data_IF_713890587654
#
_entry.id   IF_713890587654
#
_cell.length_a   1.000
_cell.length_b   1.000
_cell.length_c   1.000
_cell.angle_alpha   90.00
_cell.angle_beta   90.00
_cell.angle_gamma   90.00
#
_symmetry.space_group_name_H-M   'P 1'
#
loop_
_entity.id
_entity.type
_entity.pdbx_description
1 polymer ?
#
# COMPACT_ATOMS: atom_id res chain seq x y z
N UNK A 1 -68.51 -15.24 -1.86
CA UNK A 1 -67.78 -14.13 -2.17
C UNK A 1 -66.21 -14.42 -1.86
N UNK A 2 -65.21 -14.59 -3.31
CA UNK A 2 -64.15 -14.64 -3.08
C UNK A 2 -62.95 -15.68 -2.40
N UNK A 3 -61.91 -15.92 -3.28
CA UNK A 3 -61.21 -15.77 -4.38
C UNK A 3 -60.12 -16.85 -4.50
N UNK A 4 -60.39 -17.22 -5.74
CA UNK A 4 -58.71 -18.09 -6.44
C UNK A 4 -57.69 -17.63 -6.32
N UNK A 5 -56.56 -18.28 -5.93
CA UNK A 5 -55.11 -17.57 -6.23
C UNK A 5 -54.46 -19.08 -6.63
N UNK A 6 -54.56 -19.33 -7.74
CA UNK A 6 -53.25 -20.12 -8.58
C UNK A 6 -52.20 -19.14 -8.69
N UNK A 7 -51.11 -19.40 -8.52
CA UNK A 7 -49.23 -18.84 -8.44
C UNK A 7 -48.73 -20.08 -8.71
N UNK A 8 -48.81 -21.28 -9.97
CA UNK A 8 -48.06 -21.86 -10.53
C UNK A 8 -47.02 -20.93 -10.97
N UNK A 9 -45.93 -21.05 -10.36
CA UNK A 9 -45.16 -19.71 -11.74
C UNK A 9 -44.63 -20.74 -12.78
N UNK A 10 -44.47 -20.44 -13.85
CA UNK A 10 -44.49 -21.25 -14.46
C UNK A 10 -42.86 -21.05 -14.52
N UNK A 11 -42.15 -22.54 -14.43
CA UNK A 11 -40.67 -22.61 -14.43
C UNK A 11 -40.40 -22.68 -16.02
N UNK A 12 -39.79 -21.33 -16.93
CA UNK A 12 -39.63 -21.11 -18.29
C UNK A 12 -38.44 -22.43 -18.58
N UNK A 13 -38.42 -23.35 -19.29
CA UNK A 13 -37.91 -24.97 -19.63
C UNK A 13 -36.60 -23.92 -20.34
N UNK A 14 -35.81 -23.80 -19.69
CA UNK A 14 -34.49 -23.00 -20.25
C UNK A 14 -33.86 -24.42 -21.02
N UNK A 15 -34.10 -23.96 -22.68
CA UNK A 15 -33.74 -24.85 -23.57
C UNK A 15 -32.56 -23.99 -24.01
N UNK A 16 -31.56 -24.83 -24.90
CA UNK A 16 -30.38 -24.39 -25.47
C UNK A 16 -30.54 -23.26 -26.48
N UNK A 17 -31.20 -22.94 -27.36
CA UNK A 17 -31.81 -21.45 -27.74
C UNK A 17 -31.73 -20.56 -26.83
N UNK A 18 -32.62 -20.67 -25.68
CA UNK A 18 -32.14 -19.79 -24.99
C UNK A 18 -31.07 -19.43 -24.41
N UNK A 19 -30.51 -20.41 -23.91
CA UNK A 19 -28.58 -20.29 -23.30
C UNK A 19 -27.81 -19.86 -24.87
N UNK A 20 -27.96 -19.98 -25.64
CA UNK A 20 -27.30 -19.21 -26.78
C UNK A 20 -28.00 -17.62 -26.98
N UNK A 21 -29.24 -17.26 -26.82
CA UNK A 21 -29.38 -15.70 -26.95
C UNK A 21 -29.33 -15.32 -25.82
N UNK A 22 -28.76 -16.02 -24.36
CA UNK A 22 -27.96 -14.77 -23.11
C UNK A 22 -26.99 -14.65 -23.27
N UNK A 23 -26.26 -15.73 -24.18
CA UNK A 23 -24.46 -15.87 -24.64
C UNK A 23 -24.35 -14.92 -25.54
N UNK A 24 -25.75 -14.85 -26.59
CA UNK A 24 -25.44 -13.14 -27.49
C UNK A 24 -25.51 -11.99 -26.84
N UNK A 25 -26.39 -12.27 -25.67
CA UNK A 25 -26.52 -10.59 -25.20
C UNK A 25 -25.38 -9.92 -24.21
N UNK A 26 -24.68 -11.29 -23.70
CA UNK A 26 -23.61 -10.71 -22.72
C UNK A 26 -22.28 -10.33 -23.32
N UNK A 27 -22.03 -11.13 -24.76
CA UNK A 27 -20.67 -10.29 -25.42
C UNK A 27 -21.41 -9.30 -26.47
N UNK A 28 -22.80 -8.80 -26.82
CA UNK A 28 -22.79 -7.62 -26.55
C UNK A 28 -22.57 -6.18 -25.71
N UNK A 29 -23.08 -6.52 -24.49
CA UNK A 29 -22.40 -5.56 -23.79
C UNK A 29 -20.84 -5.53 -23.09
N UNK A 30 -20.27 -6.67 -22.73
CA UNK A 30 -18.79 -6.94 -23.28
C UNK A 30 -18.30 -5.71 -24.51
N UNK A 31 -18.70 -6.38 -25.81
CA UNK A 31 -18.51 -5.59 -27.01
C UNK A 31 -18.25 -3.92 -27.22
N UNK A 32 -19.31 -3.49 -26.22
CA UNK A 32 -20.16 -2.15 -26.15
C UNK A 32 -18.54 -1.31 -25.33
N UNK A 33 -18.50 -2.27 -24.18
CA UNK A 33 -17.35 -1.49 -23.12
C UNK A 33 -16.23 -1.88 -23.38
N UNK A 34 -15.51 -2.90 -24.97
CA UNK A 34 -14.32 -2.99 -25.66
C UNK A 34 -14.65 -1.80 -26.71
N UNK A 35 -15.42 -1.34 -27.43
CA UNK A 35 -15.49 -0.53 -28.43
C UNK A 35 -15.47 1.20 -27.54
N UNK A 36 -16.30 1.24 -26.54
CA UNK A 36 -15.85 2.62 -25.56
C UNK A 36 -14.80 2.89 -25.09
N UNK A 37 -14.08 2.09 -25.03
CA UNK A 37 -12.31 1.92 -24.31
C UNK A 37 -11.25 1.86 -25.59
N UNK A 38 -11.93 1.50 -26.85
CA UNK A 38 -10.91 1.96 -27.22
C UNK A 38 -11.36 3.11 -28.55
N UNK A 39 -12.35 4.21 -27.96
CA UNK A 39 -12.72 5.56 -28.22
C UNK A 39 -12.88 6.48 -27.37
N UNK A 40 -11.62 5.99 -26.02
CA UNK A 40 -11.55 7.14 -25.52
C UNK A 40 -12.08 7.71 -24.18
N UNK A 41 -13.61 7.05 -24.41
CA UNK A 41 -14.68 7.88 -23.79
C UNK A 41 -14.26 7.60 -22.09
N UNK A 42 -14.17 8.42 -21.18
CA UNK A 42 -14.09 8.04 -19.93
C UNK A 42 -15.53 8.26 -19.18
N UNK A 43 -16.45 7.48 -18.86
CA UNK A 43 -17.34 7.57 -17.65
C UNK A 43 -17.17 7.35 -16.74
N UNK A 44 -17.08 7.80 -15.19
CA UNK A 44 -17.20 7.04 -14.03
C UNK A 44 -18.70 6.91 -13.35
N UNK A 45 -18.79 5.52 -13.13
CA UNK A 45 -20.08 5.13 -12.88
C UNK A 45 -20.23 5.26 -11.06
N UNK A 46 -19.44 6.09 -10.47
CA UNK A 46 -19.37 6.20 -8.97
C UNK A 46 -19.37 7.50 -8.48
N UNK A 47 -20.41 7.17 -7.40
CA UNK A 47 -20.66 9.32 -6.48
C UNK A 47 -19.58 9.36 -6.44
N UNK A 48 -19.41 10.73 -6.67
CA UNK A 48 -18.51 11.50 -6.10
C UNK A 48 -17.87 11.76 -4.94
N UNK A 49 -17.60 11.20 -4.12
CA UNK A 49 -16.98 10.79 -3.13
C UNK A 49 -16.02 12.13 -2.53
N UNK A 50 -16.73 13.05 -2.09
CA UNK A 50 -16.19 14.05 -1.55
C UNK A 50 -15.65 13.39 -0.38
N UNK A 51 -14.11 13.46 -0.28
CA UNK A 51 -13.02 12.22 0.58
C UNK A 51 -13.52 12.54 2.21
N UNK A 52 -13.45 11.46 2.95
CA UNK A 52 -13.47 11.22 4.16
C UNK A 52 -12.34 12.65 4.69
N UNK A 53 -13.08 13.77 5.95
CA UNK A 53 -12.56 14.49 6.25
C UNK A 53 -10.74 14.04 6.22
N UNK A 54 -10.85 13.29 6.85
CA UNK A 54 -9.09 12.30 7.30
C UNK A 54 -8.18 12.72 5.93
N UNK A 55 -9.09 12.62 4.79
CA UNK A 55 -8.04 12.62 3.41
C UNK A 55 -8.22 14.54 3.37
N UNK A 56 -8.70 15.22 4.06
CA UNK A 56 -8.97 16.78 3.68
C UNK A 56 -7.42 17.47 4.46
N UNK A 57 -7.20 16.96 5.28
CA UNK A 57 -5.80 17.10 5.86
C UNK A 57 -4.75 16.78 6.01
N UNK A 58 -3.86 17.75 5.32
CA UNK A 58 -2.36 16.92 4.79
C UNK A 58 -1.60 15.94 6.27
N UNK A 59 -1.36 14.61 6.10
CA UNK A 59 -0.98 14.47 7.11
C UNK A 59 0.23 13.84 6.61
N UNK A 60 1.64 13.81 7.21
CA UNK A 60 2.76 13.64 7.37
C UNK A 60 3.16 12.98 8.34
N UNK A 61 4.15 11.92 7.85
CA UNK A 61 4.97 10.82 8.82
C UNK A 61 6.03 11.62 9.25
N UNK A 62 6.47 12.08 10.37
CA UNK A 62 7.33 12.74 11.03
C UNK A 62 8.44 12.55 11.09
N UNK A 63 9.15 11.08 12.00
CA UNK A 63 9.77 10.22 12.16
C UNK A 63 9.09 8.90 12.22
N UNK A 64 10.15 8.18 12.34
CA UNK A 64 9.94 6.31 12.28
C UNK A 64 10.78 5.73 13.64
N UNK A 65 10.20 5.17 14.57
CA UNK A 65 10.82 4.21 16.13
C UNK A 65 10.89 3.19 15.46
N UNK A 66 11.91 2.93 16.13
CA UNK A 66 12.44 1.18 15.46
C UNK A 66 13.11 0.72 17.13
N UNK A 67 12.24 -0.57 17.51
CA UNK A 67 12.52 -0.82 18.79
C UNK A 67 14.12 -1.82 18.28
N UNK A 68 14.86 -1.76 18.37
CA UNK A 68 16.52 -2.82 18.27
C UNK A 68 16.60 -3.19 19.62
N UNK A 69 17.15 -4.48 19.19
CA UNK A 69 17.58 -5.34 20.48
C UNK A 69 19.30 -4.95 21.04
N UNK A 70 20.18 -4.55 19.91
CA UNK A 70 21.41 -3.65 19.80
C UNK A 70 21.36 -2.37 19.50
N UNK A 71 21.14 -1.66 20.28
CA UNK A 71 21.52 -0.04 19.63
C UNK A 71 22.57 0.56 19.16
N UNK A 72 23.53 -0.13 19.91
CA UNK A 72 24.90 0.95 19.61
C UNK A 72 25.21 0.12 17.96
N UNK A 73 24.94 -1.62 17.72
CA UNK A 73 25.17 -1.41 16.18
C UNK A 73 24.05 -1.38 15.00
N UNK A 74 22.98 -1.08 15.50
CA UNK A 74 21.97 -0.34 14.90
C UNK A 74 22.40 1.19 14.36
N UNK A 75 22.79 1.94 15.44
CA UNK A 75 23.35 3.04 15.49
C UNK A 75 24.15 3.17 14.22
N UNK A 76 25.64 3.04 14.39
CA UNK A 76 26.59 2.12 13.52
C UNK A 76 26.19 2.01 12.20
N UNK A 77 24.71 0.75 12.12
CA UNK A 77 24.43 1.10 10.37
C UNK A 77 23.47 2.71 9.96
N UNK A 78 22.50 2.79 10.63
CA UNK A 78 22.09 3.91 10.05
C UNK A 78 23.12 5.40 10.30
N UNK A 79 24.17 5.32 10.89
CA UNK A 79 24.97 6.52 10.53
C UNK A 79 26.13 6.49 9.58
N UNK A 80 26.79 5.03 9.47
CA UNK A 80 28.00 5.05 8.12
C UNK A 80 27.79 4.48 7.45
N UNK A 81 26.70 3.89 6.96
CA UNK A 81 26.04 3.17 5.75
C UNK A 81 25.04 4.03 4.98
N UNK A 82 23.77 4.39 5.93
CA UNK A 82 22.89 4.98 5.79
C UNK A 82 23.31 6.80 5.68
N UNK A 83 24.69 7.11 6.45
CA UNK A 83 25.01 8.25 6.22
C UNK A 83 24.08 9.64 7.52
N UNK A 84 23.14 8.66 8.50
CA UNK A 84 22.42 9.74 9.53
C UNK A 84 23.44 10.42 10.57
N UNK A 85 23.20 11.72 10.58
CA UNK A 85 23.66 12.02 11.80
C UNK A 85 22.90 11.92 13.00
N UNK A 86 24.07 11.66 14.39
CA UNK A 86 23.26 11.30 15.84
C UNK A 86 23.17 12.62 16.29
N UNK A 87 21.87 12.91 16.53
CA UNK A 87 21.17 13.97 17.09
C UNK A 87 21.01 14.07 18.55
N UNK A 88 21.10 12.86 19.04
CA UNK A 88 20.79 12.79 20.82
C UNK A 88 21.15 11.45 20.78
N UNK A 89 21.66 11.13 21.86
CA UNK A 89 21.57 10.01 22.52
C UNK A 89 21.46 9.95 23.87
N UNK A 90 20.40 8.77 24.61
CA UNK A 90 19.92 8.60 25.91
C UNK A 90 20.50 7.31 26.03
N UNK A 91 20.16 6.85 27.70
CA UNK A 91 20.13 5.69 28.06
C UNK A 91 19.31 4.55 27.30
N UNK A 92 18.20 4.74 26.69
CA UNK A 92 17.37 4.17 26.17
C UNK A 92 16.87 4.06 24.67
N UNK A 93 17.69 5.18 24.18
CA UNK A 93 17.31 5.63 22.91
C UNK A 93 18.17 6.63 21.85
N UNK A 94 18.43 6.35 20.94
CA UNK A 94 19.23 7.18 19.94
C UNK A 94 18.39 8.01 19.14
N UNK A 95 18.19 8.65 18.60
CA UNK A 95 17.96 9.97 17.70
C UNK A 95 19.07 9.83 16.12
N UNK A 96 18.81 10.03 15.19
CA UNK A 96 19.24 10.00 13.74
C UNK A 96 18.40 10.58 13.23
N UNK A 97 19.54 11.49 12.32
CA UNK A 97 18.50 12.54 11.48
C UNK A 97 19.76 13.28 10.62
N UNK A 98 18.58 14.46 9.92
CA UNK A 98 19.80 14.98 8.46
C UNK A 98 19.45 17.10 9.07
N UNK A 99 20.33 17.46 8.90
CA UNK A 99 19.99 18.79 9.48
C UNK A 99 19.12 18.95 10.84
N UNK A 100 19.27 18.25 11.63
CA UNK A 100 18.78 18.48 12.97
C UNK A 100 17.07 18.12 13.00
N UNK A 101 16.87 17.98 11.51
CA UNK A 101 15.73 16.92 11.88
C UNK A 101 15.62 15.26 12.05
N UNK A 102 15.11 15.20 13.06
CA UNK A 102 14.77 13.44 13.42
C UNK A 102 14.20 12.81 12.47
N UNK A 103 14.64 11.87 12.25
CA UNK A 103 14.45 11.13 10.74
C UNK A 103 14.42 9.49 11.80
N UNK A 104 15.19 9.05 12.08
CA UNK A 104 14.91 7.84 12.95
C UNK A 104 15.00 7.96 14.58
N UNK A 105 14.02 7.19 15.27
CA UNK A 105 14.03 6.93 16.58
C UNK A 105 15.05 5.60 17.02
N UNK A 106 16.00 4.87 17.02
CA UNK A 106 16.38 3.94 18.05
C UNK A 106 15.75 3.61 19.03
N UNK A 107 15.43 3.01 19.74
CA UNK A 107 14.55 2.53 21.09
C UNK A 107 15.34 1.19 21.55
N UNK A 108 16.11 1.03 22.42
CA UNK A 108 17.18 0.30 23.06
C UNK A 108 15.90 -0.94 23.98
N UNK A 109 15.70 -2.13 23.31
CA UNK A 109 15.09 -3.05 24.21
C UNK A 109 15.64 -4.70 23.54
N UNK A 110 16.39 -4.62 24.30
CA UNK A 110 17.43 -6.07 24.32
C UNK A 110 16.22 -7.73 24.26
N UNK A 111 15.53 -7.13 24.97
CA UNK A 111 14.69 -8.38 25.46
C UNK A 111 13.21 -8.68 24.18
N UNK A 112 13.38 -7.29 23.51
CA UNK A 112 12.32 -7.58 22.20
C UNK A 112 12.34 -8.29 21.32
N UNK A 113 11.17 -9.71 21.24
CA UNK A 113 11.30 -10.77 20.54
C UNK A 113 11.13 -10.41 19.30
N UNK A 114 11.91 -11.77 18.46
CA UNK A 114 12.25 -11.74 17.39
C UNK A 114 11.03 -12.15 16.55
N UNK A 115 10.89 -11.62 14.96
CA UNK A 115 9.73 -11.33 14.14
C UNK A 115 9.75 -12.94 13.90
N UNK A 116 8.69 -13.76 14.01
CA UNK A 116 8.64 -15.03 13.30
C UNK A 116 8.36 -15.00 11.67
N UNK A 117 9.24 -16.12 11.34
CA UNK A 117 9.43 -16.37 9.54
C UNK A 117 8.12 -16.67 8.78
N UNK A 118 7.12 -16.24 9.52
CA UNK A 118 5.72 -16.32 8.69
C UNK A 118 4.83 -15.00 8.97
N UNK A 119 5.40 -14.15 9.75
CA UNK A 119 4.86 -13.07 9.48
C UNK A 119 5.53 -11.87 8.55
N UNK A 120 4.27 -10.84 7.65
CA UNK A 120 4.52 -10.57 6.26
C UNK A 120 6.01 -9.64 6.04
N UNK A 121 6.60 -8.69 7.29
CA UNK A 121 7.59 -8.42 7.14
C UNK A 121 7.48 -6.88 6.75
N UNK A 122 6.20 -6.66 7.03
CA UNK A 122 5.45 -5.54 6.75
C UNK A 122 6.07 -3.59 6.64
N UNK A 123 7.33 -3.76 7.51
CA UNK A 123 8.04 -2.46 8.11
C UNK A 123 8.76 -2.41 7.31
N UNK A 124 8.81 -1.74 5.85
CA UNK A 124 9.88 -0.90 4.92
C UNK A 124 9.72 0.63 5.29
N UNK A 125 11.24 1.08 5.41
CA UNK A 125 11.47 2.23 5.35
C UNK A 125 12.15 2.78 3.97
N UNK A 126 12.01 3.74 2.84
CA UNK A 126 12.10 4.46 1.71
C UNK A 126 12.72 5.41 1.30
N UNK A 127 14.09 5.34 1.36
CA UNK A 127 14.49 7.10 0.68
C UNK A 127 14.34 7.24 -0.73
N UNK A 128 13.79 8.19 -1.05
CA UNK A 128 13.68 8.44 -2.27
C UNK A 128 15.00 9.46 -2.55
N UNK A 129 15.81 9.03 -3.70
CA UNK A 129 16.48 9.04 -4.63
C UNK A 129 16.23 10.41 -5.64
N UNK A 130 17.08 11.47 -5.41
CA UNK A 130 16.37 12.58 -6.78
C UNK A 130 16.42 12.37 -8.01
N UNK A 131 17.47 10.97 -8.75
CA UNK A 131 17.45 10.49 -9.60
C UNK A 131 18.06 9.18 -9.74
N UNK A 132 18.33 8.51 -10.89
CA UNK A 132 18.51 6.35 -10.88
C UNK A 132 20.06 6.81 -10.75
N UNK A 133 20.49 8.15 -11.29
CA UNK A 133 22.12 7.69 -11.11
C UNK A 133 22.43 8.52 -9.97
N UNK A 134 22.18 8.98 -9.02
CA UNK A 134 22.38 9.34 -7.97
C UNK A 134 22.15 8.26 -6.63
N UNK A 135 20.87 7.27 -7.24
CA UNK A 135 20.68 5.57 -6.66
C UNK A 135 21.95 4.88 -7.22
N UNK A 136 22.38 4.98 -8.53
CA UNK A 136 23.51 3.96 -8.56
C UNK A 136 24.66 4.35 -7.82
N UNK A 137 25.12 5.64 -7.81
CA UNK A 137 26.27 6.47 -6.82
C UNK A 137 26.24 6.07 -5.50
N UNK A 138 24.93 6.17 -4.80
CA UNK A 138 24.70 5.87 -3.20
C UNK A 138 25.26 3.74 -3.32
N UNK A 139 24.39 2.85 -4.21
CA UNK A 139 24.20 1.68 -4.52
C UNK A 139 26.02 1.44 -4.20
N UNK A 140 27.09 1.85 -5.30
CA UNK A 140 28.22 2.53 -4.93
C UNK A 140 29.17 2.07 -3.45
N UNK A 141 28.29 3.54 -3.14
CA UNK A 141 28.84 3.95 -1.80
C UNK A 141 28.59 2.85 -0.73
N UNK A 142 27.54 2.52 -0.53
CA UNK A 142 27.03 1.54 0.31
C UNK A 142 27.63 -0.04 0.40
N UNK A 143 28.23 -0.44 -0.99
CA UNK A 143 29.11 -1.42 -1.58
C UNK A 143 30.49 -1.68 -0.85
N UNK A 144 31.18 -0.58 -0.64
CA UNK A 144 32.24 0.39 -0.28
C UNK A 144 32.67 0.34 1.00
N UNK A 145 31.44 0.79 1.91
CA UNK A 145 31.81 0.86 3.07
C UNK A 145 31.43 -0.03 4.23
#
# INVERSE_FOLDING_TARGET
MLTRAQIGRPIMPINRRHLLRLAGAATASAALTGALRAEGGSFSILPEYDGLFATTTPLHVRDVTLRVRDAELMTRFYSEILGLSVLETTSDKTRLGVDGITLFTLEHRPDAPLEPTTEAGLYHTAFLMPSRAELARWLVHTAMA
#
